data_IF_075724084069
#
_entry.id   IF_075724084069
#
_cell.length_a   1.000
_cell.length_b   1.000
_cell.length_c   1.000
_cell.angle_alpha   90.00
_cell.angle_beta   90.00
_cell.angle_gamma   90.00
#
_symmetry.space_group_name_H-M   'P 1'
#
loop_
_entity.id
_entity.type
_entity.pdbx_description
1 polymer ?
#
# COMPACT_ATOMS: atom_id res chain seq x y z
N UNK A 1 21.97 -24.96 67.70
CA UNK A 1 20.49 -24.10 67.35
C UNK A 1 20.87 -23.87 65.57
N UNK A 2 20.25 -25.21 65.25
CA UNK A 2 20.46 -25.48 63.48
C UNK A 2 19.68 -24.75 63.14
N UNK A 3 19.51 -24.07 61.61
CA UNK A 3 19.49 -23.84 60.36
C UNK A 3 18.36 -24.92 59.74
N UNK A 4 17.32 -24.74 58.87
CA UNK A 4 16.83 -24.77 57.39
C UNK A 4 15.96 -25.98 56.89
N UNK A 5 15.11 -25.34 56.47
CA UNK A 5 14.51 -26.34 55.06
C UNK A 5 14.06 -28.26 55.31
N UNK A 6 12.32 -28.05 55.00
CA UNK A 6 12.08 -29.10 54.05
C UNK A 6 10.46 -29.04 53.85
N UNK A 7 10.14 -28.92 52.35
CA UNK A 7 8.64 -29.37 51.92
C UNK A 7 8.49 -30.90 52.26
N UNK A 8 6.76 -31.25 52.33
CA UNK A 8 6.66 -32.52 52.04
C UNK A 8 4.70 -32.36 52.41
N UNK A 9 4.07 -32.67 51.07
CA UNK A 9 3.29 -33.64 50.95
C UNK A 9 3.07 -34.86 51.46
N UNK A 10 2.47 -35.98 51.09
CA UNK A 10 1.32 -36.15 51.72
C UNK A 10 0.28 -36.83 52.27
N UNK A 11 -0.23 -37.12 53.16
CA UNK A 11 -1.60 -38.39 54.38
C UNK A 11 -3.19 -38.02 54.52
N UNK A 12 -3.37 -38.90 53.45
CA UNK A 12 -5.21 -38.89 53.23
C UNK A 12 -5.68 -39.30 55.08
N UNK A 13 -7.01 -38.89 55.28
CA UNK A 13 -7.41 -39.54 56.42
C UNK A 13 -9.11 -40.06 56.22
N UNK A 14 -10.01 -41.23 56.49
CA UNK A 14 -10.53 -41.77 56.33
C UNK A 14 -12.09 -41.15 55.98
N UNK A 15 -13.26 -41.95 55.10
CA UNK A 15 -14.39 -41.29 55.09
C UNK A 15 -15.27 -42.23 55.82
N UNK A 16 -16.39 -41.69 56.15
CA UNK A 16 -17.53 -41.87 56.26
C UNK A 16 -18.89 -41.09 56.10
N UNK A 17 -19.99 -41.43 55.95
CA UNK A 17 -21.02 -41.14 54.88
C UNK A 17 -21.41 -40.37 55.87
N UNK A 18 -22.10 -38.34 55.49
CA UNK A 18 -23.36 -37.84 56.18
C UNK A 18 -24.02 -37.73 54.50
N UNK A 19 -24.67 -37.70 53.59
CA UNK A 19 -25.33 -37.15 52.60
C UNK A 19 -25.78 -35.70 53.08
N UNK A 20 -24.70 -34.89 52.79
CA UNK A 20 -25.05 -33.42 52.36
C UNK A 20 -25.51 -32.58 51.52
N UNK A 21 -26.70 -32.59 51.41
CA UNK A 21 -27.44 -31.95 49.94
C UNK A 21 -26.45 -31.02 49.45
N UNK A 22 -25.99 -31.31 48.25
CA UNK A 22 -24.95 -30.77 47.44
C UNK A 22 -25.81 -29.15 48.12
N UNK A 23 -24.79 -28.11 48.20
CA UNK A 23 -24.66 -26.84 48.60
C UNK A 23 -25.31 -26.13 47.03
N UNK A 24 -26.24 -25.48 46.95
CA UNK A 24 -26.77 -25.08 45.43
C UNK A 24 -25.59 -24.15 44.84
N UNK A 25 -24.97 -24.45 43.51
CA UNK A 25 -24.22 -23.71 42.74
C UNK A 25 -24.40 -22.06 42.92
N UNK A 26 -23.51 -21.48 43.70
CA UNK A 26 -24.29 -19.90 44.27
C UNK A 26 -23.96 -19.37 42.84
N UNK A 27 -25.65 -18.47 42.88
CA UNK A 27 -25.69 -18.35 41.53
C UNK A 27 -24.59 -17.01 41.09
N UNK A 28 -24.21 -17.36 40.26
CA UNK A 28 -23.38 -16.18 39.58
C UNK A 28 -24.19 -14.80 39.22
N UNK A 29 -23.08 -14.26 39.53
CA UNK A 29 -23.79 -12.68 39.91
C UNK A 29 -23.98 -12.10 38.05
N UNK A 30 -25.28 -11.76 38.34
CA UNK A 30 -25.75 -11.43 36.57
C UNK A 30 -26.02 -9.92 36.87
N UNK A 31 -25.51 -9.14 36.15
CA UNK A 31 -25.32 -7.98 35.75
C UNK A 31 -26.43 -7.44 34.57
N UNK A 32 -26.92 -6.24 34.86
CA UNK A 32 -27.68 -5.15 33.42
C UNK A 32 -26.56 -4.26 32.88
N UNK A 33 -26.16 -4.18 31.72
CA UNK A 33 -25.66 -3.26 31.35
C UNK A 33 -26.40 -1.59 30.71
N UNK A 34 -25.84 -0.82 31.71
CA UNK A 34 -26.06 0.16 31.25
C UNK A 34 -26.00 1.08 30.13
N UNK A 35 -25.93 2.31 29.38
CA UNK A 35 -25.41 2.73 27.88
C UNK A 35 -23.78 2.86 28.34
N UNK A 36 -23.06 3.52 27.62
CA UNK A 36 -22.09 3.83 27.23
C UNK A 36 -22.49 5.46 27.12
N UNK A 37 -21.48 6.29 28.68
CA UNK A 37 -20.94 7.76 28.92
C UNK A 37 -20.84 8.26 27.07
N UNK A 38 -20.66 9.67 27.40
CA UNK A 38 -20.19 10.06 26.46
C UNK A 38 -18.54 10.20 26.67
N UNK A 39 -17.64 10.32 25.61
CA UNK A 39 -15.81 10.81 25.94
C UNK A 39 -15.54 11.35 26.62
N UNK A 40 -14.92 11.29 27.36
CA UNK A 40 -14.31 12.19 28.60
C UNK A 40 -13.32 12.27 27.28
N UNK A 41 -13.20 14.12 27.15
CA UNK A 41 -11.78 14.73 26.90
C UNK A 41 -10.48 14.64 27.04
N UNK A 42 -10.54 14.39 28.57
CA UNK A 42 -9.24 14.67 29.11
C UNK A 42 -8.10 13.07 28.80
N UNK A 43 -9.04 12.20 29.51
CA UNK A 43 -8.38 10.79 29.74
C UNK A 43 -9.02 10.17 28.33
N UNK A 44 -10.13 10.34 27.32
CA UNK A 44 -10.25 9.61 26.40
C UNK A 44 -10.58 7.92 26.29
N UNK A 45 -11.29 7.90 27.38
CA UNK A 45 -12.27 7.47 27.97
C UNK A 45 -13.77 7.20 28.09
N UNK A 46 -14.44 6.74 27.94
CA UNK A 46 -16.04 6.24 28.26
C UNK A 46 -16.25 5.11 29.41
N UNK A 47 -17.32 5.73 29.83
CA UNK A 47 -17.60 4.35 31.54
C UNK A 47 -19.03 4.25 30.87
N UNK A 48 -19.55 3.07 31.38
CA UNK A 48 -20.86 2.44 31.71
C UNK A 48 -21.14 1.87 33.06
N UNK A 49 -22.16 1.93 33.40
CA UNK A 49 -22.44 1.13 35.09
C UNK A 49 -23.06 -0.20 34.78
N UNK A 50 -22.72 -1.40 35.46
CA UNK A 50 -23.19 -2.27 35.10
C UNK A 50 -24.01 -2.41 36.54
N UNK A 51 -25.40 -2.45 36.92
CA UNK A 51 -26.31 -2.35 37.77
C UNK A 51 -26.39 -4.30 38.21
N UNK A 52 -26.45 -4.66 39.27
CA UNK A 52 -26.95 -6.17 39.88
C UNK A 52 -28.27 -7.09 39.36
N UNK A 53 -28.05 -7.60 38.94
CA UNK A 53 -29.83 -7.78 38.54
C UNK A 53 -30.10 -9.13 39.34
N UNK A 54 -29.25 -10.12 39.36
CA UNK A 54 -29.07 -11.55 40.18
C UNK A 54 -27.59 -11.67 41.08
N UNK A 55 -28.04 -11.88 42.18
CA UNK A 55 -26.70 -12.50 42.85
C UNK A 55 -27.12 -11.79 44.57
N UNK A 56 -26.55 -12.32 45.31
CA UNK A 56 -26.56 -11.99 46.94
C UNK A 56 -25.85 -10.83 46.82
N UNK A 57 -26.52 -9.68 47.26
CA UNK A 57 -25.71 -8.53 47.53
C UNK A 57 -24.55 -8.04 48.49
N UNK A 58 -24.72 -8.64 49.06
CA UNK A 58 -23.08 -9.24 50.53
C UNK A 58 -22.10 -9.54 49.92
N UNK A 59 -22.39 -10.45 48.30
CA UNK A 59 -21.29 -11.18 48.00
C UNK A 59 -20.93 -10.39 47.01
N UNK A 60 -21.81 -9.90 45.90
CA UNK A 60 -21.64 -9.03 44.10
C UNK A 60 -21.90 -7.96 44.84
N UNK A 61 -20.88 -7.21 43.98
CA UNK A 61 -21.05 -5.59 44.43
C UNK A 61 -22.19 -5.04 43.30
N UNK A 62 -23.33 -4.13 44.21
CA UNK A 62 -24.50 -3.51 43.67
C UNK A 62 -24.26 -3.16 42.07
N UNK A 63 -23.06 -2.23 42.05
CA UNK A 63 -22.77 -1.72 41.08
C UNK A 63 -21.34 -1.69 40.27
N UNK A 64 -21.01 -1.80 38.98
CA UNK A 64 -19.78 -2.07 38.60
C UNK A 64 -19.61 -0.89 37.50
N UNK A 65 -18.26 -0.43 37.50
CA UNK A 65 -18.21 0.63 36.26
C UNK A 65 -17.39 -0.07 35.34
N UNK A 66 -17.38 0.05 34.02
CA UNK A 66 -16.31 -0.36 33.26
C UNK A 66 -16.26 0.64 32.21
N UNK A 67 -15.00 1.01 32.29
CA UNK A 67 -14.34 1.57 31.83
C UNK A 67 -13.53 1.43 30.01
N UNK A 68 -13.75 2.33 29.28
CA UNK A 68 -13.04 1.76 28.39
C UNK A 68 -12.47 2.66 26.83
N UNK A 69 -11.37 2.66 26.53
CA UNK A 69 -10.97 3.67 26.04
C UNK A 69 -11.85 4.01 24.80
N UNK A 70 -11.92 5.48 24.53
CA UNK A 70 -13.17 5.78 23.18
C UNK A 70 -11.86 5.41 21.74
N UNK A 71 -12.77 4.49 21.06
CA UNK A 71 -12.15 4.09 19.78
C UNK A 71 -12.88 4.99 18.91
N UNK A 72 -13.09 6.21 19.31
CA UNK A 72 -13.43 7.41 18.23
C UNK A 72 -12.32 8.11 17.15
N UNK A 73 -11.94 7.02 16.49
CA UNK A 73 -10.72 7.82 15.30
C UNK A 73 -12.22 8.71 14.49
N UNK A 74 -11.37 10.02 14.90
CA UNK A 74 -12.46 11.02 14.02
C UNK A 74 -12.21 10.52 12.54
N UNK A 75 -13.20 10.31 11.90
CA UNK A 75 -13.41 10.27 10.77
C UNK A 75 -13.34 11.23 9.67
N UNK A 76 -13.00 12.02 8.54
CA UNK A 76 -13.00 12.94 8.10
C UNK A 76 -13.28 12.75 6.44
N UNK A 77 -14.30 13.42 5.59
CA UNK A 77 -14.54 13.33 4.87
C UNK A 77 -12.95 14.52 4.05
N UNK A 78 -12.52 14.60 2.65
CA UNK A 78 -11.76 14.76 1.92
C UNK A 78 -12.72 15.89 1.20
N UNK A 79 -12.18 16.78 1.17
CA UNK A 79 -12.49 18.31 0.36
C UNK A 79 -11.53 18.13 -1.12
N UNK A 80 -12.12 18.71 -1.73
CA UNK A 80 -11.23 19.25 -3.07
C UNK A 80 -9.56 19.72 -2.65
N UNK A 81 -8.79 19.98 -3.37
CA UNK A 81 -7.97 20.51 -3.05
C UNK A 81 -8.04 22.14 -3.99
N UNK A 82 -7.10 23.05 -3.36
CA UNK A 82 -7.60 24.28 -4.13
C UNK A 82 -6.89 24.53 -4.94
N UNK A 83 -6.52 25.58 -5.73
CA UNK A 83 -5.38 25.80 -6.84
C UNK A 83 -4.40 25.83 -5.86
N UNK A 84 -3.23 26.24 -6.17
CA UNK A 84 -1.85 26.72 -5.79
C UNK A 84 -1.53 27.90 -5.55
N UNK A 85 -1.42 28.08 -4.39
CA UNK A 85 -1.34 30.10 -4.32
C UNK A 85 0.25 30.11 -4.81
N UNK A 86 0.61 30.91 -5.64
CA UNK A 86 1.65 31.47 -6.45
C UNK A 86 2.33 32.01 -5.43
N UNK A 87 1.98 32.85 -4.39
CA UNK A 87 3.08 33.86 -3.35
C UNK A 87 3.73 32.52 -2.00
N UNK A 88 3.27 31.51 -1.66
CA UNK A 88 3.46 30.68 -0.70
C UNK A 88 3.62 29.44 -1.49
N UNK A 89 3.59 29.27 -2.61
CA UNK A 89 3.28 27.74 -3.17
C UNK A 89 2.62 26.50 -2.35
N UNK A 90 1.80 26.82 -1.81
CA UNK A 90 1.03 26.31 -1.10
C UNK A 90 -0.64 25.47 -2.28
N UNK A 91 -0.84 24.16 -1.33
CA UNK A 91 -2.34 24.15 -1.77
C UNK A 91 -2.82 23.76 -0.72
N UNK A 92 -4.22 24.23 -0.05
CA UNK A 92 -5.30 23.28 1.25
C UNK A 92 -6.31 22.59 0.46
N UNK A 93 -6.73 22.13 1.29
CA UNK A 93 -7.77 21.34 1.94
C UNK A 93 -8.68 21.54 2.74
N UNK A 94 -9.78 21.39 2.52
CA UNK A 94 -10.80 21.00 4.30
C UNK A 94 -11.03 19.59 4.00
N UNK A 95 -11.08 19.16 5.10
CA UNK A 95 -11.69 18.12 5.80
C UNK A 95 -12.54 18.03 6.86
N UNK A 96 -14.36 18.03 6.93
CA UNK A 96 -15.15 17.87 7.54
C UNK A 96 -15.48 16.74 8.55
N UNK A 97 -15.64 16.87 9.69
CA UNK A 97 -16.00 15.68 10.22
C UNK A 97 -17.54 14.88 9.80
N UNK A 98 -16.78 13.39 9.85
CA UNK A 98 -18.11 12.12 9.00
C UNK A 98 -18.51 11.47 10.93
N UNK A 99 -17.48 11.52 11.33
CA UNK A 99 -17.83 10.43 12.50
C UNK A 99 -17.01 10.65 13.71
N UNK A 100 -17.26 10.95 14.93
CA UNK A 100 -16.86 11.14 16.01
C UNK A 100 -17.26 11.66 17.03
N UNK A 101 -16.99 12.00 18.34
CA UNK A 101 -17.36 12.66 19.09
C UNK A 101 -16.97 14.47 18.95
N UNK A 102 -18.41 15.32 18.57
CA UNK A 102 -18.25 16.86 18.62
C UNK A 102 -17.38 17.41 19.49
N UNK A 103 -17.16 16.97 20.53
CA UNK A 103 -16.78 17.68 21.86
C UNK A 103 -15.00 17.41 21.76
N UNK A 104 -14.71 16.32 20.74
CA UNK A 104 -13.09 15.67 21.10
C UNK A 104 -12.63 15.63 19.82
N UNK A 105 -13.78 15.79 18.43
CA UNK A 105 -13.14 16.16 16.93
C UNK A 105 -13.44 17.74 16.66
N UNK A 106 -12.40 17.95 16.33
CA UNK A 106 -12.89 19.14 15.67
C UNK A 106 -13.62 19.00 13.99
N UNK A 107 -14.96 19.57 13.97
CA UNK A 107 -15.81 19.75 13.34
C UNK A 107 -15.31 19.76 11.44
N UNK A 108 -14.20 20.54 11.03
CA UNK A 108 -13.49 21.01 10.22
C UNK A 108 -11.87 21.29 10.40
N UNK A 109 -11.05 20.84 10.01
CA UNK A 109 -9.39 20.84 10.07
C UNK A 109 -9.42 21.02 8.73
N UNK A 110 -8.14 22.19 8.29
CA UNK A 110 -7.88 22.45 6.87
C UNK A 110 -6.56 21.75 7.17
N UNK A 111 -5.84 21.16 5.82
CA UNK A 111 -4.61 20.67 5.83
C UNK A 111 -3.96 21.40 4.44
N UNK A 112 -2.79 21.79 4.67
CA UNK A 112 -1.90 22.23 4.07
C UNK A 112 -0.97 21.64 3.54
N UNK A 113 -0.56 21.25 1.87
CA UNK A 113 0.52 20.74 1.22
C UNK A 113 1.58 21.57 0.30
N UNK A 114 2.83 21.56 -0.01
CA UNK A 114 3.68 22.10 -0.91
C UNK A 114 2.62 21.36 -2.55
N UNK A 115 3.15 22.74 -3.59
CA UNK A 115 2.07 22.57 -4.76
C UNK A 115 3.96 21.78 -5.13
N UNK A 116 3.20 20.86 -6.37
CA UNK A 116 4.57 20.09 -6.93
C UNK A 116 4.71 20.96 -8.10
N UNK A 117 5.71 21.54 -8.30
CA UNK A 117 6.31 22.36 -9.11
C UNK A 117 6.53 21.55 -10.65
N UNK A 118 5.93 21.44 -11.20
CA UNK A 118 6.48 20.59 -12.06
C UNK A 118 6.48 21.38 -12.94
N UNK A 119 7.33 21.65 -14.02
CA UNK A 119 7.76 22.35 -14.90
C UNK A 119 7.31 21.52 -16.41
N UNK A 120 5.90 22.31 -17.09
CA UNK A 120 5.15 20.71 -17.85
C UNK A 120 6.23 21.77 -18.97
N UNK A 121 6.26 20.86 -20.46
CA UNK A 121 6.41 21.21 -21.48
C UNK A 121 5.70 20.03 -22.60
N UNK A 122 5.63 21.48 -23.72
CA UNK A 122 5.08 20.57 -24.99
C UNK A 122 6.18 20.23 -25.41
N UNK A 123 5.77 19.14 -26.18
CA UNK A 123 7.68 18.38 -26.62
C UNK A 123 7.49 18.72 -28.65
N UNK A 124 8.26 19.83 -29.17
CA UNK A 124 8.13 20.16 -30.10
C UNK A 124 8.42 18.87 -31.37
N UNK A 125 8.74 19.07 -32.25
CA UNK A 125 9.27 18.02 -33.53
C UNK A 125 10.68 17.59 -33.43
N UNK A 126 10.80 16.24 -33.66
CA UNK A 126 12.39 15.59 -33.69
C UNK A 126 13.37 16.48 -34.87
N UNK A 127 14.37 16.94 -34.51
CA UNK A 127 15.02 17.33 -35.87
C UNK A 127 15.35 15.88 -36.78
N UNK A 128 16.20 16.05 -37.84
CA UNK A 128 16.76 15.17 -38.40
C UNK A 128 17.66 14.57 -37.64
N UNK A 129 18.10 13.13 -38.17
CA UNK A 129 19.55 12.66 -37.50
C UNK A 129 20.52 13.24 -37.97
N UNK A 130 21.11 14.03 -37.02
CA UNK A 130 22.74 14.37 -37.21
C UNK A 130 23.56 12.94 -37.39
N UNK A 131 24.41 12.87 -38.93
CA UNK A 131 25.29 12.01 -39.30
C UNK A 131 26.24 11.86 -38.13
N UNK A 132 27.10 12.96 -38.01
CA UNK A 132 28.28 13.03 -37.37
C UNK A 132 28.29 12.53 -35.68
N UNK A 133 26.73 12.86 -35.27
CA UNK A 133 26.85 12.48 -33.70
C UNK A 133 26.06 11.37 -33.60
N UNK A 134 24.80 10.94 -34.42
CA UNK A 134 23.80 10.05 -34.34
C UNK A 134 23.02 10.35 -33.56
N UNK A 135 22.74 11.53 -32.79
CA UNK A 135 21.72 12.53 -32.06
C UNK A 135 20.71 13.13 -32.74
N UNK A 136 19.69 13.18 -32.63
CA UNK A 136 18.48 13.95 -32.78
C UNK A 136 18.08 15.23 -31.61
N UNK A 137 17.81 16.06 -32.36
CA UNK A 137 17.64 17.09 -31.03
C UNK A 137 15.82 17.62 -30.99
N UNK A 138 15.28 17.75 -30.21
CA UNK A 138 14.06 18.53 -30.09
C UNK A 138 13.88 19.35 -29.16
N UNK A 139 13.21 20.89 -29.38
CA UNK A 139 12.68 21.70 -28.22
C UNK A 139 11.35 21.47 -27.59
N UNK A 140 11.41 21.57 -26.29
CA UNK A 140 10.55 21.78 -25.68
C UNK A 140 10.25 22.84 -24.70
N UNK A 141 9.30 23.31 -25.12
CA UNK A 141 8.49 24.91 -24.78
C UNK A 141 7.55 24.19 -23.81
N UNK A 142 7.94 25.40 -22.74
CA UNK A 142 6.90 25.77 -21.70
C UNK A 142 5.77 25.91 -21.45
N UNK A 143 4.73 25.17 -20.58
CA UNK A 143 3.09 24.92 -20.76
C UNK A 143 2.85 26.38 -20.01
N UNK A 144 1.85 26.99 -20.57
CA UNK A 144 0.97 27.98 -19.61
C UNK A 144 0.17 27.26 -18.14
N UNK A 145 0.93 27.62 -16.89
CA UNK A 145 0.47 27.32 -15.27
C UNK A 145 1.73 26.73 -15.42
N UNK A 146 2.53 26.59 -15.90
CA UNK A 146 4.05 26.28 -15.31
C UNK A 146 4.81 27.37 -14.28
N UNK A 147 5.44 26.84 -13.81
CA UNK A 147 6.37 27.94 -12.66
C UNK A 147 6.69 28.80 -13.28
N UNK A 148 6.84 29.97 -13.01
CA UNK A 148 7.93 31.13 -13.69
C UNK A 148 8.91 30.91 -13.47
N UNK A 149 9.71 30.03 -12.06
CA UNK A 149 10.81 29.66 -12.18
C UNK A 149 11.30 28.53 -13.10
N UNK A 150 10.90 27.62 -14.34
CA UNK A 150 11.49 26.90 -15.04
C UNK A 150 11.64 27.90 -16.18
N UNK A 151 12.77 27.24 -17.22
CA UNK A 151 13.26 27.89 -18.46
C UNK A 151 12.21 27.65 -19.29
N UNK A 152 11.88 28.52 -19.98
CA UNK A 152 11.15 29.14 -20.93
C UNK A 152 11.36 27.90 -22.41
N UNK A 153 12.50 27.63 -22.51
CA UNK A 153 12.54 26.23 -23.82
C UNK A 153 13.77 25.58 -22.82
N UNK A 154 13.51 24.19 -23.50
CA UNK A 154 14.35 22.90 -23.06
C UNK A 154 14.89 22.12 -24.20
N UNK A 155 16.05 21.80 -24.83
CA UNK A 155 16.41 20.85 -25.57
C UNK A 155 16.52 19.37 -24.70
N UNK A 156 16.10 18.44 -25.77
CA UNK A 156 16.07 17.08 -25.29
C UNK A 156 17.05 16.63 -26.83
N UNK A 157 17.75 15.73 -26.21
CA UNK A 157 18.50 15.11 -27.22
C UNK A 157 18.17 13.49 -27.02
N UNK A 158 18.59 12.82 -28.15
CA UNK A 158 18.07 11.42 -28.08
C UNK A 158 19.21 11.10 -29.09
N UNK A 159 19.56 9.79 -28.83
CA UNK A 159 19.87 8.85 -29.78
C UNK A 159 19.24 8.53 -31.23
N UNK A 160 19.52 8.86 -32.79
CA UNK A 160 18.82 8.08 -33.45
C UNK A 160 18.53 6.47 -33.10
N UNK A 161 17.38 6.49 -33.43
CA UNK A 161 16.80 5.04 -33.81
C UNK A 161 18.19 4.49 -34.86
N UNK A 162 19.12 3.35 -34.61
CA UNK A 162 19.71 2.88 -35.13
C UNK A 162 18.86 1.55 -36.47
N UNK A 163 19.36 1.67 -37.35
CA UNK A 163 18.80 0.58 -38.22
C UNK A 163 19.59 -0.68 -37.19
N UNK A 164 17.86 -1.65 -36.80
CA UNK A 164 18.32 -2.27 -36.10
C UNK A 164 19.40 -3.64 -37.15
N UNK A 165 20.46 -3.65 -36.78
CA UNK A 165 21.24 -4.21 -37.38
C UNK A 165 20.61 -6.06 -37.02
N UNK A 166 20.08 -6.13 -36.15
CA UNK A 166 19.71 -7.35 -34.79
C UNK A 166 18.83 -7.92 -35.42
N UNK A 167 17.58 -6.84 -35.97
CA UNK A 167 16.60 -7.53 -36.48
C UNK A 167 16.70 -8.27 -38.45
N UNK A 168 16.62 -9.57 -38.30
CA UNK A 168 16.35 -10.18 -39.39
C UNK A 168 15.09 -10.78 -39.07
N UNK A 169 14.39 -10.62 -40.17
CA UNK A 169 13.23 -10.94 -40.65
C UNK A 169 13.44 -12.00 -42.00
N UNK A 170 12.80 -13.11 -41.89
CA UNK A 170 12.96 -14.10 -42.68
C UNK A 170 11.21 -14.78 -42.64
N UNK A 171 11.65 -15.40 -44.68
CA UNK A 171 10.75 -15.92 -44.87
C UNK A 171 10.82 -17.50 -44.02
N UNK A 172 9.62 -18.20 -45.21
CA UNK A 172 9.37 -19.82 -44.55
C UNK A 172 10.92 -20.32 -45.07
N UNK A 173 10.99 -21.55 -44.46
CA UNK A 173 12.43 -22.26 -44.95
C UNK A 173 12.08 -23.11 -46.04
N UNK A 174 12.89 -22.76 -47.00
CA UNK A 174 12.75 -23.99 -48.01
C UNK A 174 13.23 -25.26 -47.84
N UNK A 175 13.08 -26.30 -48.29
CA UNK A 175 13.50 -27.74 -48.45
C UNK A 175 14.97 -27.64 -48.28
N UNK A 176 15.42 -28.73 -47.89
CA UNK A 176 16.82 -29.02 -47.94
C UNK A 176 17.10 -30.11 -49.27
N UNK A 177 17.89 -29.17 -49.70
CA UNK A 177 18.97 -29.70 -51.12
C UNK A 177 19.11 -31.66 -51.15
N UNK A 178 19.30 -32.13 -52.14
CA UNK A 178 20.24 -33.22 -51.85
C UNK A 178 21.35 -33.36 -51.47
N UNK A 179 21.89 -34.37 -51.04
CA UNK A 179 23.26 -34.68 -50.54
C UNK A 179 24.40 -34.35 -50.78
N UNK A 180 24.48 -33.19 -51.39
CA UNK A 180 26.30 -33.13 -52.30
C UNK A 180 27.47 -33.36 -50.76
N UNK A 181 28.40 -33.82 -51.21
CA UNK A 181 29.77 -34.15 -50.48
C UNK A 181 29.43 -34.19 -48.90
N UNK A 182 28.57 -34.97 -48.58
CA UNK A 182 28.12 -35.33 -47.03
C UNK A 182 26.87 -34.14 -46.36
N UNK A 183 27.18 -33.01 -47.20
CA UNK A 183 26.67 -32.07 -46.52
C UNK A 183 25.27 -32.22 -47.23
N UNK A 184 23.95 -31.83 -46.73
CA UNK A 184 22.51 -31.30 -47.08
C UNK A 184 22.56 -29.57 -46.46
N UNK A 185 21.36 -28.72 -47.41
CA UNK A 185 21.56 -27.29 -47.37
C UNK A 185 19.99 -26.59 -47.53
N UNK A 186 19.79 -25.97 -46.68
CA UNK A 186 18.37 -25.53 -47.33
C UNK A 186 18.57 -24.08 -46.69
N UNK A 187 17.73 -22.99 -47.40
CA UNK A 187 17.94 -21.83 -47.43
C UNK A 187 16.59 -21.18 -46.89
N UNK A 188 16.48 -19.84 -46.60
CA UNK A 188 15.14 -19.42 -46.58
C UNK A 188 15.10 -17.72 -46.73
N UNK A 189 14.44 -16.69 -47.56
CA UNK A 189 14.37 -15.59 -47.95
C UNK A 189 14.28 -14.80 -46.79
N UNK A 190 15.27 -13.75 -47.14
CA UNK A 190 15.66 -12.86 -46.10
C UNK A 190 14.97 -11.34 -46.66
N UNK A 191 13.64 -11.24 -45.85
CA UNK A 191 12.50 -10.01 -45.84
C UNK A 191 13.27 -8.64 -45.74
N UNK A 192 13.89 -8.72 -44.49
CA UNK A 192 14.38 -6.92 -43.71
C UNK A 192 15.90 -7.90 -43.03
N UNK A 193 16.62 -6.84 -43.45
CA UNK A 193 18.26 -7.47 -42.30
C UNK A 193 19.20 -6.98 -43.39
N UNK A 194 20.28 -6.78 -42.76
CA UNK A 194 21.93 -6.84 -43.34
C UNK A 194 22.49 -8.26 -43.84
N UNK A 195 24.21 -8.20 -43.99
CA UNK A 195 24.62 -9.07 -44.56
C UNK A 195 25.41 -10.12 -43.47
N UNK A 196 24.73 -10.14 -42.22
CA UNK A 196 24.78 -11.00 -40.63
C UNK A 196 23.84 -11.62 -40.85
N UNK A 197 22.26 -11.23 -41.25
CA UNK A 197 21.25 -11.97 -41.42
C UNK A 197 21.18 -12.95 -42.74
N UNK A 198 21.69 -12.60 -43.87
CA UNK A 198 22.14 -13.11 -45.01
C UNK A 198 22.34 -15.12 -44.64
N UNK A 199 23.91 -14.81 -43.93
CA UNK A 199 24.72 -15.94 -43.01
C UNK A 199 23.51 -16.44 -42.53
N UNK A 200 22.43 -16.17 -41.72
CA UNK A 200 21.61 -16.79 -40.86
C UNK A 200 19.89 -17.31 -41.49
N UNK A 201 20.16 -16.93 -43.07
CA UNK A 201 19.46 -17.15 -43.71
C UNK A 201 19.77 -19.10 -44.36
N UNK A 202 20.95 -18.99 -44.38
CA UNK A 202 21.48 -20.61 -44.45
C UNK A 202 21.54 -21.55 -43.81
N UNK A 203 21.08 -23.00 -43.98
CA UNK A 203 21.69 -23.92 -42.28
C UNK A 203 21.85 -25.00 -42.78
N UNK A 204 23.16 -25.52 -42.84
CA UNK A 204 23.80 -27.21 -43.10
C UNK A 204 23.51 -28.10 -42.37
N UNK A 205 22.94 -29.51 -42.60
CA UNK A 205 23.24 -30.37 -41.88
C UNK A 205 23.94 -31.42 -42.54
N UNK A 206 24.41 -32.50 -41.62
CA UNK A 206 24.67 -33.46 -42.24
C UNK A 206 24.04 -34.71 -42.68
N UNK A 207 24.12 -35.29 -43.93
CA UNK A 207 24.06 -36.57 -44.38
C UNK A 207 24.80 -37.12 -44.75
#
# INVERSE_FOLDING_TARGET
>A
MTMTLKKGDPTKCPGSKQKSKPCKKGSACKYTRGDWSSCDPVTNMKKRILSLRKGDPNTCEREKTLTKLCRSVCKYSRGDWSNCDPTTNQKTRTLTLRKGDPNSCEKEKIITKSCKRVCQYDKGDWSECDPNTKTKQRTLTLKDGSDASCPATKPQTRECKGENKDRCFFGAWGEFSECQNGVRKKQRELKFGGAECQKRAVKTKAC
#
